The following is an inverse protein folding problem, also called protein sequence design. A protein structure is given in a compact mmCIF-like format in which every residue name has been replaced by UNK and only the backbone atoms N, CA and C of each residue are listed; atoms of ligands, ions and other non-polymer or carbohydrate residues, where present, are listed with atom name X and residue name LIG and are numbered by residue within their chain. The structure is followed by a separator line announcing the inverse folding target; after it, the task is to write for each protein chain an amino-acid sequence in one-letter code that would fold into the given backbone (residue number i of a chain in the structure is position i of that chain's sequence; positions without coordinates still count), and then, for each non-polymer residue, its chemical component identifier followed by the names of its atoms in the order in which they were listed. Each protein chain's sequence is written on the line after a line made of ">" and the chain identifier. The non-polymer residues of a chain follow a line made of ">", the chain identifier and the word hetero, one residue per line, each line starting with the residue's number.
data_IF_070137880119
#
_entry.id   IF_070137880119
#
_cell.length_a   1.000
_cell.length_b   1.000
_cell.length_c   1.000
_cell.angle_alpha   90.00
_cell.angle_beta   90.00
_cell.angle_gamma   90.00
#
_symmetry.space_group_name_H-M   'P 1'
#
loop_
_entity.id
_entity.type
_entity.pdbx_description
1 polymer ?
#
# COMPACT_ATOMS: atom_id res chain seq x y z
N UNK A 1 -57.57 -63.85 -3.48
CA UNK A 1 -56.65 -65.28 -3.75
C UNK A 1 -55.28 -64.94 -3.42
N UNK A 2 -54.03 -65.53 -2.81
CA UNK A 2 -52.53 -65.19 -2.56
C UNK A 2 -51.70 -65.26 -3.66
N UNK A 3 -50.51 -64.81 -3.65
CA UNK A 3 -49.28 -65.57 -4.15
C UNK A 3 -49.44 -65.26 -5.56
N UNK A 4 -48.10 -65.28 -6.38
CA UNK A 4 -47.15 -65.10 -6.31
C UNK A 4 -46.20 -64.36 -7.27
N UNK A 5 -45.23 -63.61 -7.31
CA UNK A 5 -43.77 -63.80 -7.70
C UNK A 5 -43.02 -62.96 -7.91
N UNK A 6 -41.53 -63.15 -7.44
CA UNK A 6 -40.36 -62.42 -7.48
C UNK A 6 -39.57 -62.55 -8.84
N UNK A 7 -38.97 -61.66 -9.38
CA UNK A 7 -38.23 -61.51 -9.90
C UNK A 7 -36.62 -60.59 -9.72
N UNK A 8 -36.42 -60.50 -8.95
CA UNK A 8 -34.83 -60.35 -8.63
C UNK A 8 -34.01 -60.57 -10.17
N UNK A 9 -33.58 -58.98 -10.86
CA UNK A 9 -32.46 -58.55 -11.27
C UNK A 9 -31.70 -57.55 -10.68
N UNK A 10 -30.50 -57.27 -9.89
CA UNK A 10 -29.85 -56.53 -9.74
C UNK A 10 -29.40 -54.91 -10.51
N UNK A 11 -28.99 -54.26 -9.64
CA UNK A 11 -28.73 -52.72 -10.26
C UNK A 11 -27.02 -52.71 -10.48
N UNK A 12 -26.87 -52.84 -11.96
CA UNK A 12 -25.09 -52.92 -12.34
C UNK A 12 -25.04 -51.53 -12.52
N UNK A 13 -23.94 -50.76 -11.72
CA UNK A 13 -23.60 -49.67 -12.39
C UNK A 13 -23.71 -47.90 -12.49
N UNK A 14 -24.28 -47.60 -11.40
CA UNK A 14 -24.02 -46.10 -11.28
C UNK A 14 -22.61 -45.80 -10.79
N UNK A 15 -22.07 -45.66 -11.86
CA UNK A 15 -20.70 -44.94 -11.62
C UNK A 15 -20.04 -44.24 -12.54
N UNK A 16 -20.85 -42.82 -12.89
CA UNK A 16 -20.15 -41.75 -13.23
C UNK A 16 -20.57 -39.87 -12.66
N UNK A 17 -20.60 -40.23 -11.29
CA UNK A 17 -20.82 -38.95 -10.46
C UNK A 17 -19.48 -38.74 -9.24
N UNK A 18 -18.04 -38.54 -10.27
CA UNK A 18 -17.57 -38.46 -8.67
C UNK A 18 -15.96 -38.09 -9.69
N UNK A 19 -16.10 -36.87 -10.59
CA UNK A 19 -14.96 -36.36 -10.89
C UNK A 19 -15.56 -34.34 -11.27
N UNK A 20 -15.20 -33.68 -10.81
CA UNK A 20 -15.36 -31.94 -10.63
C UNK A 20 -15.89 -31.24 -9.39
N UNK A 21 -15.34 -31.72 -8.03
CA UNK A 21 -15.33 -31.08 -7.40
C UNK A 21 -13.63 -30.30 -7.16
N UNK A 22 -13.37 -29.86 -7.90
CA UNK A 22 -11.87 -28.81 -8.15
C UNK A 22 -12.40 -27.90 -7.68
N UNK A 23 -12.71 -27.87 -6.36
CA UNK A 23 -12.37 -26.59 -5.58
C UNK A 23 -10.96 -25.72 -5.58
N UNK A 24 -10.70 -24.52 -6.22
CA UNK A 24 -9.68 -24.35 -6.61
C UNK A 24 -9.80 -23.31 -4.76
N UNK A 25 -8.99 -24.53 -3.99
CA UNK A 25 -8.31 -24.14 -2.68
C UNK A 25 -7.65 -22.78 -3.17
N UNK A 26 -7.64 -21.77 -3.44
CA UNK A 26 -6.71 -20.54 -3.25
C UNK A 26 -5.69 -20.96 -1.86
N UNK A 27 -5.06 -20.93 -1.57
CA UNK A 27 -4.21 -20.86 -0.54
C UNK A 27 -4.58 -19.83 0.16
N UNK A 28 -5.39 -19.98 1.33
CA UNK A 28 -4.81 -19.03 2.70
C UNK A 28 -3.73 -19.08 3.03
N UNK A 29 -2.44 -18.79 2.41
CA UNK A 29 -1.21 -18.43 2.49
C UNK A 29 -1.38 -17.09 3.73
N UNK A 30 -2.14 -17.54 4.76
CA UNK A 30 -2.49 -16.73 5.66
C UNK A 30 -0.98 -17.01 6.92
N UNK A 31 0.50 -16.70 6.60
CA UNK A 31 1.18 -16.96 6.90
C UNK A 31 0.93 -16.89 8.63
N UNK A 32 1.66 -18.20 9.13
CA UNK A 32 1.22 -18.75 10.31
C UNK A 32 1.62 -17.90 11.46
N UNK A 33 2.06 -17.06 11.00
CA UNK A 33 2.39 -15.83 11.85
C UNK A 33 1.51 -14.23 12.31
N UNK A 34 0.92 -14.39 11.85
CA UNK A 34 -0.14 -13.74 11.81
C UNK A 34 0.08 -12.01 11.06
N UNK A 35 1.16 -11.90 10.64
CA UNK A 35 1.46 -10.78 9.53
C UNK A 35 1.15 -10.68 8.20
N UNK A 36 0.55 -10.09 7.74
CA UNK A 36 -0.25 -9.48 6.20
C UNK A 36 0.37 -8.37 5.79
N UNK A 37 1.53 -8.49 4.46
CA UNK A 37 1.97 -7.43 3.86
C UNK A 37 0.89 -7.57 2.16
N UNK A 38 0.72 -6.25 2.03
CA UNK A 38 -0.29 -5.45 1.10
C UNK A 38 0.07 -4.24 0.28
N UNK A 39 -0.54 -3.84 -0.44
CA UNK A 39 -0.44 -2.59 -1.19
C UNK A 39 0.50 -2.39 -1.47
N UNK A 40 1.81 -3.43 -2.29
CA UNK A 40 3.63 -2.77 -2.52
C UNK A 40 3.20 -2.49 -3.96
N UNK A 41 3.96 -1.09 -4.04
CA UNK A 41 3.92 -1.03 -5.16
C UNK A 41 5.36 0.02 -5.05
N UNK A 42 6.48 0.37 -6.27
CA UNK A 42 7.84 1.18 -6.06
C UNK A 42 6.72 1.76 -7.75
N UNK A 43 7.87 3.14 -7.94
CA UNK A 43 8.16 4.21 -8.57
C UNK A 43 8.79 3.51 -9.96
N UNK A 44 8.23 3.69 -11.02
CA UNK A 44 9.48 3.20 -12.24
C UNK A 44 10.72 4.36 -12.08
N UNK A 45 12.06 3.83 -12.85
CA UNK A 45 13.00 4.87 -12.37
C UNK A 45 13.78 5.47 -13.84
N UNK A 46 13.95 6.29 -13.90
CA UNK A 46 14.63 6.50 -15.38
C UNK A 46 15.68 5.96 -15.69
N UNK A 47 16.09 5.94 -16.99
CA UNK A 47 17.31 5.39 -17.47
C UNK A 47 18.24 5.53 -16.43
N UNK A 48 19.78 4.71 -16.02
CA UNK A 48 20.85 5.06 -15.26
C UNK A 48 20.40 5.50 -14.00
N UNK A 49 19.22 5.75 -13.58
CA UNK A 49 18.98 5.68 -11.80
C UNK A 49 19.58 4.34 -11.10
N UNK A 50 20.36 5.04 -9.60
CA UNK A 50 21.02 4.14 -9.51
C UNK A 50 20.25 3.61 -7.70
N UNK A 51 19.30 4.57 -8.01
CA UNK A 51 18.27 4.55 -6.67
C UNK A 51 16.61 4.44 -6.98
N UNK A 52 15.93 3.55 -6.00
CA UNK A 52 14.88 3.10 -6.82
C UNK A 52 13.64 3.36 -5.02
N UNK A 53 12.68 3.50 -4.93
CA UNK A 53 11.80 3.36 -4.18
C UNK A 53 10.76 2.72 -3.97
N UNK A 54 10.25 2.06 -2.95
CA UNK A 54 9.62 1.06 -2.47
C UNK A 54 8.14 1.49 -1.20
N UNK A 55 6.95 1.16 -1.37
CA UNK A 55 6.00 1.50 -0.62
C UNK A 55 5.23 0.14 -0.42
N UNK A 56 4.96 -0.27 0.83
CA UNK A 56 3.82 -1.66 1.12
C UNK A 56 3.23 -1.60 2.54
N UNK A 57 2.49 -2.39 2.99
CA UNK A 57 1.85 -1.77 4.05
C UNK A 57 1.67 -3.30 4.70
N UNK A 58 2.51 -3.45 5.85
CA UNK A 58 2.44 -4.39 7.17
C UNK A 58 1.18 -4.33 7.75
N UNK A 59 0.56 -5.32 8.44
CA UNK A 59 -0.33 -5.71 9.52
C UNK A 59 -0.11 -6.76 10.02
N UNK A 60 -0.13 -6.27 11.38
CA UNK A 60 0.07 -6.88 12.63
C UNK A 60 -1.57 -7.87 12.91
N UNK A 61 -1.97 -8.82 12.57
CA UNK A 61 -3.20 -9.36 12.76
C UNK A 61 -2.73 -10.45 14.06
N UNK A 62 -1.68 -10.59 14.48
CA UNK A 62 -0.79 -11.99 15.50
C UNK A 62 -1.47 -11.38 17.09
N UNK A 63 -1.13 -11.67 17.77
CA UNK A 63 -1.42 -11.56 19.32
C UNK A 63 0.06 -11.18 20.27
N UNK A 64 0.96 -11.23 19.19
CA UNK A 64 2.36 -10.77 19.84
C UNK A 64 2.96 -9.72 19.15
N UNK A 65 3.66 -8.84 19.50
CA UNK A 65 4.46 -8.09 18.45
C UNK A 65 5.53 -8.77 17.91
N UNK A 66 5.51 -7.86 17.18
CA UNK A 66 7.26 -8.45 15.85
C UNK A 66 7.93 -7.01 15.24
N UNK A 67 9.10 -7.39 14.79
CA UNK A 67 10.05 -6.22 14.51
C UNK A 67 10.72 -6.37 13.43
N UNK A 68 10.50 -5.38 12.14
CA UNK A 68 10.92 -5.02 11.11
C UNK A 68 12.00 -5.01 10.91
N UNK A 69 13.40 -6.54 10.99
CA UNK A 69 14.91 -6.12 11.24
C UNK A 69 15.93 -5.28 9.73
N UNK A 70 15.15 -6.38 8.53
CA UNK A 70 15.59 -5.61 7.75
C UNK A 70 14.70 -6.21 6.29
N UNK A 71 15.36 -5.38 4.47
CA UNK A 71 14.48 -5.62 3.94
C UNK A 71 15.71 -6.30 2.53
N UNK A 72 15.17 -6.96 1.72
CA UNK A 72 16.27 -7.41 0.58
C UNK A 72 15.82 -7.80 -0.36
N UNK A 73 16.80 -7.37 -1.59
CA UNK A 73 16.34 -7.04 -3.17
C UNK A 73 17.52 -7.31 -3.99
N UNK A 74 17.29 -8.56 -4.44
CA UNK A 74 17.91 -8.81 -5.80
C UNK A 74 18.42 -7.75 -6.47
N UNK A 75 17.60 -7.08 -7.07
CA UNK A 75 17.43 -5.99 -8.09
C UNK A 75 18.37 -4.55 -7.56
N UNK A 76 18.71 -5.23 -6.26
CA UNK A 76 19.64 -3.66 -5.52
C UNK A 76 20.75 -4.05 -5.08
N UNK A 77 21.96 -3.75 -5.09
CA UNK A 77 23.25 -4.26 -3.87
C UNK A 77 23.04 -3.93 -2.35
N UNK A 78 21.76 -3.20 -1.80
CA UNK A 78 21.72 -2.33 -1.12
C UNK A 78 20.37 -1.95 -0.36
N UNK A 79 19.70 -2.69 0.42
CA UNK A 79 18.04 -2.07 0.64
C UNK A 79 17.91 -1.75 1.95
N UNK A 80 17.07 -1.01 2.40
CA UNK A 80 16.65 -0.13 3.63
C UNK A 80 15.39 0.61 4.01
N UNK A 81 14.99 0.82 4.91
CA UNK A 81 13.78 1.68 5.36
C UNK A 81 14.69 3.00 5.95
N UNK A 82 13.76 3.85 5.07
CA UNK A 82 14.42 5.21 5.31
C UNK A 82 12.80 5.86 5.97
N UNK A 83 13.49 6.77 6.70
CA UNK A 83 12.86 7.54 7.03
C UNK A 83 12.99 9.38 6.91
N UNK A 84 11.55 10.08 6.56
CA UNK A 84 12.38 11.97 6.38
C UNK A 84 12.09 12.07 8.13
N UNK A 85 13.45 13.17 8.13
CA UNK A 85 13.52 13.71 9.57
C UNK A 85 13.65 15.07 9.48
N UNK A 86 13.52 16.27 9.94
CA UNK A 86 14.33 17.52 9.97
C UNK A 86 15.42 17.52 10.39
N UNK A 87 16.62 17.90 9.89
CA UNK A 87 17.81 18.71 10.46
C UNK A 87 17.68 19.80 9.78
N UNK A 88 18.02 20.88 10.42
CA UNK A 88 18.90 22.05 10.31
C UNK A 88 17.68 22.78 9.14
N UNK A 89 16.32 22.60 9.18
CA UNK A 89 15.30 22.85 8.54
C UNK A 89 15.08 22.60 7.50
N UNK A 90 15.73 21.50 7.10
CA UNK A 90 16.01 20.46 5.91
C UNK A 90 15.06 19.23 5.76
N UNK A 91 14.11 18.74 5.52
CA UNK A 91 13.62 17.78 5.54
C UNK A 91 15.08 16.50 4.97
N UNK A 92 15.35 15.72 5.31
CA UNK A 92 16.54 14.81 4.65
C UNK A 92 16.01 13.33 4.68
N UNK A 93 16.30 12.37 4.01
CA UNK A 93 16.15 11.00 3.95
C UNK A 93 17.07 10.53 4.77
N UNK A 94 16.94 9.87 6.00
CA UNK A 94 17.73 8.95 6.65
C UNK A 94 17.63 7.06 6.94
N UNK A 95 18.11 6.48 6.67
CA UNK A 95 18.34 5.56 6.97
C UNK A 95 17.63 5.06 8.76
N UNK A 96 16.49 3.92 9.09
CA UNK A 96 16.31 3.72 10.04
C UNK A 96 17.17 2.55 10.75
N UNK A 97 18.21 2.80 12.00
CA UNK A 97 19.18 2.20 12.62
C UNK A 97 18.34 1.14 13.46
N UNK A 98 16.81 1.29 13.95
CA UNK A 98 16.38 0.12 14.94
C UNK A 98 15.43 -0.69 14.22
N UNK A 99 14.96 -1.53 14.23
CA UNK A 99 13.43 -2.41 13.97
C UNK A 99 13.07 -1.76 14.63
N UNK A 100 11.74 -1.86 12.98
CA UNK A 100 10.59 -1.26 13.06
C UNK A 100 9.09 -1.96 13.87
N UNK A 101 9.37 -1.44 14.97
CA UNK A 101 8.63 -2.24 16.08
C UNK A 101 6.58 -2.20 15.52
N UNK A 102 5.92 -3.44 15.34
CA UNK A 102 4.49 -3.87 15.00
C UNK A 102 3.98 -4.19 15.90
N UNK A 103 3.21 -3.60 16.82
CA UNK A 103 2.51 -4.17 18.25
C UNK A 103 0.79 -5.13 17.26
N UNK A 104 0.83 -6.20 18.06
CA UNK A 104 -0.77 -6.55 17.77
C UNK A 104 -2.31 -6.01 17.29
N UNK A 105 -2.30 -6.07 16.60
CA UNK A 105 -3.48 -4.89 15.40
C UNK A 105 -2.64 -3.73 15.09
N UNK A 106 -1.73 -3.75 14.97
CA UNK A 106 -1.15 -2.10 14.14
C UNK A 106 -0.88 -2.68 13.23
N UNK A 107 -0.12 -1.15 12.59
CA UNK A 107 -0.27 -1.61 10.92
C UNK A 107 1.06 -0.34 10.93
N UNK A 108 1.87 -0.81 10.24
CA UNK A 108 3.08 -0.28 9.91
C UNK A 108 3.46 0.36 8.06
N UNK A 109 3.45 1.49 8.20
CA UNK A 109 2.73 2.17 6.44
C UNK A 109 4.27 2.42 6.03
N UNK A 110 4.56 2.16 5.30
CA UNK A 110 5.68 2.27 4.11
C UNK A 110 5.15 3.28 3.16
N UNK A 111 5.12 4.55 2.94
CA UNK A 111 4.47 5.25 2.52
C UNK A 111 4.88 6.78 2.12
N UNK A 112 4.70 7.35 0.70
CA UNK A 112 5.48 8.42 0.39
C UNK A 112 5.57 9.70 1.47
N UNK A 113 6.38 10.53 1.93
CA UNK A 113 6.53 11.17 2.53
C UNK A 113 7.04 10.88 4.45
N UNK A 114 6.95 9.54 4.40
CA UNK A 114 6.91 9.05 5.66
C UNK A 114 8.12 8.01 5.69
N UNK A 115 7.90 6.64 6.51
CA UNK A 115 8.55 5.18 6.29
C UNK A 115 8.83 4.88 4.60
N UNK A 116 9.85 4.80 3.66
CA UNK A 116 9.42 3.75 2.51
C UNK A 116 10.61 3.04 2.73
N UNK A 117 10.76 2.16 1.68
CA UNK A 117 11.88 1.35 1.09
C UNK A 117 12.97 2.47 0.28
N UNK A 118 14.10 2.06 0.71
CA UNK A 118 15.29 2.41 -0.46
C UNK A 118 15.94 1.75 -0.67
N UNK A 119 16.08 1.12 -2.37
CA UNK A 119 16.54 0.23 -2.88
C UNK A 119 18.38 0.55 -3.38
N UNK A 120 19.55 0.81 -3.12
CA UNK A 120 20.58 1.64 -3.96
C UNK A 120 21.35 0.51 -4.03
N UNK A 121 22.17 0.78 -5.39
CA UNK A 121 23.29 0.45 -6.43
C UNK A 121 21.91 -0.38 -7.46
N UNK A 122 21.19 -0.36 -7.45
CA UNK A 122 20.01 -0.96 -8.40
C UNK A 122 21.01 -1.65 -9.75
N UNK A 123 21.32 -2.89 -10.12
CA UNK A 123 21.56 -3.59 -10.84
C UNK A 123 20.09 -3.99 -11.59
N UNK A 124 19.18 -3.65 -11.73
CA UNK A 124 18.12 -3.84 -12.47
C UNK A 124 17.04 -2.26 -12.44
N UNK A 125 16.62 -1.56 -13.45
CA UNK A 125 15.70 -0.84 -13.52
C UNK A 125 14.28 -0.90 -13.04
N UNK A 126 13.46 -0.50 -12.46
CA UNK A 126 12.31 -0.26 -11.76
C UNK A 126 11.63 0.25 -13.34
N UNK A 127 10.40 -0.95 -13.92
CA UNK A 127 10.19 -0.83 -15.39
C UNK A 127 8.85 -1.12 -14.86
N UNK A 128 7.81 0.17 -15.31
CA UNK A 128 6.49 0.29 -15.31
C UNK A 128 5.76 -0.85 -15.69
N UNK A 129 4.40 -1.33 -14.92
CA UNK A 129 3.78 -2.71 -15.27
C UNK A 129 5.08 -4.17 -14.65
N UNK A 130 5.78 -4.28 -14.81
CA UNK A 130 6.73 -5.01 -13.53
C UNK A 130 6.68 -5.50 -12.18
N UNK A 131 6.71 -6.45 -11.59
CA UNK A 131 6.85 -6.87 -10.57
C UNK A 131 7.99 -7.54 -10.00
N UNK A 132 8.24 -6.65 -8.71
CA UNK A 132 9.95 -6.74 -8.03
C UNK A 132 9.42 -7.26 -7.08
N UNK A 133 9.80 -8.69 -6.90
CA UNK A 133 9.96 -9.24 -5.71
C UNK A 133 10.87 -8.98 -4.63
N UNK A 134 10.37 -8.57 -3.48
CA UNK A 134 11.73 -8.67 -1.91
C UNK A 134 11.02 -9.66 -0.82
N UNK A 135 12.37 -9.42 -0.16
CA UNK A 135 12.23 -10.25 1.26
C UNK A 135 11.86 -9.31 2.63
N UNK A 136 11.20 -9.26 3.48
CA UNK A 136 10.81 -8.22 4.59
C UNK A 136 11.43 -9.80 5.44
N UNK A 137 12.04 -9.54 6.61
CA UNK A 137 12.75 -10.14 7.22
C UNK A 137 12.25 -9.09 8.96
N UNK A 138 11.71 -10.13 9.84
CA UNK A 138 11.37 -10.05 10.64
C UNK A 138 11.85 -11.20 11.75
N UNK A 139 11.86 -10.87 12.95
CA UNK A 139 12.41 -10.55 14.08
C UNK A 139 11.60 -12.15 14.34
N UNK A 140 10.61 -12.24 14.50
CA UNK A 140 9.42 -13.41 15.00
C UNK A 140 8.80 -14.54 13.68
N UNK A 141 8.33 -13.57 13.10
CA UNK A 141 8.05 -14.41 11.80
C UNK A 141 9.36 -14.51 10.80
N UNK A 142 9.87 -14.38 10.62
CA UNK A 142 11.14 -14.91 9.66
C UNK A 142 11.20 -13.85 8.57
N UNK A 143 11.40 -14.60 7.54
CA UNK A 143 11.05 -13.51 6.59
C UNK A 143 10.18 -13.98 5.43
N UNK A 144 9.70 -13.11 5.28
CA UNK A 144 8.07 -12.88 3.93
C UNK A 144 8.63 -12.43 2.65
N UNK A 145 7.90 -13.31 2.01
CA UNK A 145 8.15 -12.26 0.37
C UNK A 145 7.36 -11.21 0.36
N UNK A 146 7.31 -10.56 -0.36
CA UNK A 146 6.44 -9.61 -1.33
C UNK A 146 6.68 -8.83 -2.32
N UNK A 147 5.65 -8.71 -2.87
CA UNK A 147 5.70 -7.92 -4.42
C UNK A 147 5.58 -6.53 -4.45
N UNK A 148 6.51 -6.13 -5.35
CA UNK A 148 5.96 -4.66 -6.05
C UNK A 148 5.50 -4.41 -7.13
N UNK A 149 4.44 -3.63 -7.18
CA UNK A 149 3.86 -3.43 -8.90
C UNK A 149 4.70 -1.99 -8.95
N UNK A 150 5.53 -2.07 -10.07
CA UNK A 150 6.11 -0.76 -10.56
C UNK A 150 5.08 0.03 -11.34
N UNK A 151 4.52 1.05 -10.80
CA UNK A 151 3.88 1.94 -11.42
C UNK A 151 4.65 3.10 -12.36
N UNK A 152 4.23 3.54 -13.01
CA UNK A 152 4.72 4.71 -14.14
C UNK A 152 4.42 5.90 -13.64
N UNK A 153 5.46 6.84 -13.82
CA UNK A 153 5.78 7.98 -12.97
C UNK A 153 3.84 8.84 -13.30
N UNK A 154 3.24 8.72 -14.11
CA UNK A 154 1.97 9.21 -13.73
C UNK A 154 1.04 8.18 -12.84
N UNK A 155 1.49 7.36 -12.56
CA UNK A 155 0.25 6.39 -11.88
C UNK A 155 1.23 6.72 -10.38
N UNK A 156 2.06 6.57 -10.13
CA UNK A 156 2.65 6.76 -8.61
C UNK A 156 2.45 8.20 -8.04
N UNK A 157 2.86 8.91 -9.38
CA UNK A 157 2.08 10.32 -8.47
C UNK A 157 0.50 10.65 -8.35
N UNK A 158 -0.34 9.97 -9.04
CA UNK A 158 -1.88 9.45 -9.07
C UNK A 158 -1.84 9.00 -7.60
N UNK A 159 -0.95 7.74 -6.94
CA UNK A 159 -1.07 7.31 -6.15
C UNK A 159 -0.96 7.95 -4.91
N UNK A 160 0.31 8.66 -5.04
CA UNK A 160 0.78 9.34 -3.95
C UNK A 160 -0.06 11.01 -3.77
N UNK A 161 -1.09 11.60 -4.74
CA UNK A 161 -2.36 12.64 -4.49
C UNK A 161 -3.05 11.56 -3.52
N UNK A 162 -3.72 10.57 -4.60
CA UNK A 162 -4.61 9.97 -2.86
C UNK A 162 -4.16 9.35 -1.60
N UNK A 163 -2.87 9.04 -1.65
CA UNK A 163 -2.21 8.78 -0.12
C UNK A 163 -2.33 9.68 0.86
N UNK A 164 -3.06 10.98 0.83
CA UNK A 164 -3.12 11.68 1.58
C UNK A 164 -2.14 12.87 1.94
N UNK A 165 -1.26 12.92 1.77
CA UNK A 165 -0.25 13.71 0.99
C UNK A 165 -0.53 15.24 0.67
N UNK A 166 -1.48 15.72 1.28
CA UNK A 166 -1.13 17.43 1.91
C UNK A 166 -0.11 18.15 2.07
N UNK A 167 1.08 18.16 0.77
CA UNK A 167 2.34 18.88 0.72
C UNK A 167 1.43 20.49 0.64
N UNK A 168 0.87 21.00 1.82
CA UNK A 168 0.81 22.05 2.23
C UNK A 168 1.53 23.36 1.32
N UNK A 169 1.10 23.47 -0.36
CA UNK A 169 1.16 24.65 -0.68
C UNK A 169 0.15 25.50 -0.23
N UNK A 170 0.52 26.75 0.44
CA UNK A 170 -0.31 28.02 1.02
C UNK A 170 -0.46 28.47 -0.22
N UNK A 171 -1.73 27.90 -0.78
CA UNK A 171 -2.41 29.17 -1.82
C UNK A 171 -3.35 30.20 -0.61
N UNK A 172 -2.83 30.87 -0.55
CA UNK A 172 -3.02 32.25 -0.14
C UNK A 172 -4.51 32.79 -1.43
N UNK A 173 -5.81 31.95 -0.59
CA UNK A 173 -6.99 32.71 -1.35
C UNK A 173 -7.27 33.76 0.01
N UNK A 174 -6.70 35.27 -0.53
CA UNK A 174 -7.28 36.18 0.24
C UNK A 174 -8.32 36.56 -0.01
N UNK A 175 -9.87 36.12 0.35
CA UNK A 175 -11.11 36.62 0.38
C UNK A 175 -10.68 37.94 0.62
N UNK A 176 -10.87 38.89 -0.26
CA UNK A 176 -11.08 40.22 -0.25
C UNK A 176 -12.50 40.35 0.40
N UNK A 177 -13.19 39.94 1.42
CA UNK A 177 -14.94 40.43 1.55
C UNK A 177 -14.32 41.78 2.63
N UNK A 178 -14.59 42.98 1.71
CA UNK A 178 -14.87 44.09 2.14
C UNK A 178 -16.81 44.11 2.53
N UNK A 179 -17.06 43.83 3.21
CA UNK A 179 -18.58 44.16 3.92
C UNK A 179 -18.65 45.49 4.55
N UNK A 180 -19.79 46.07 4.46
CA UNK A 180 -20.56 46.78 5.75
C UNK A 180 -20.25 48.10 5.53
N UNK A 181 -22.28 48.52 5.08
CA UNK A 181 -22.65 49.71 5.75
C UNK A 181 -22.15 51.61 5.30
N UNK A 182 -22.48 51.97 4.78
CA UNK A 182 -23.33 53.61 5.81
C UNK A 182 -24.68 54.01 4.63
N UNK A 183 -25.69 53.56 5.18
CA UNK A 183 -26.79 54.42 5.47
C UNK A 183 -26.81 55.65 6.12
N UNK A 184 -28.13 56.51 5.63
CA UNK A 184 -28.15 57.93 5.77
C UNK A 184 -27.40 59.42 5.50
N UNK A 185 -27.43 59.99 4.39
CA UNK A 185 -28.12 60.68 5.26
C UNK A 185 -28.73 62.19 4.18
N UNK A 186 -29.92 62.69 4.14
CA UNK A 186 -30.67 62.94 3.50
C UNK A 186 -29.66 64.82 3.21
N UNK A 187 -29.71 65.17 2.05
CA UNK A 187 -30.22 66.66 1.89
C UNK A 187 -30.82 67.52 0.42
N UNK A 188 -31.95 67.86 0.67
CA UNK A 188 -33.15 68.16 0.08
C UNK A 188 -32.42 70.11 -0.98
N UNK A 189 -32.54 69.53 -2.12
CA UNK A 189 -32.24 70.76 -2.76
C UNK A 189 -32.77 71.22 -3.86
N UNK A 190 -34.08 71.41 -4.13
CA UNK A 190 -34.73 72.32 -5.49
C UNK A 190 -34.11 73.12 -6.48
N UNK A 191 -34.14 72.86 -7.47
CA UNK A 191 -34.52 74.16 -8.28
C UNK A 191 -35.32 73.70 -9.41
N UNK A 192 -36.15 74.95 -10.09
CA UNK A 192 -36.61 74.64 -11.58
C UNK A 192 -36.20 75.11 -12.40
N UNK A 193 -35.87 74.20 -13.97
CA UNK A 193 -36.21 74.68 -14.77
C UNK A 193 -36.42 73.93 -16.43
#
# INVERSE_FOLDING_TARGET
>A
MKQLSSHMIAPLCGLVFAVFLGLFISALADGMNGLRIKDGWSRETTAGARVGGGYLTVMNHGQVPDRLLAVRAEHAGMSEVHTMAMQDDVMVMRPVEEPLLIEPGAILELRPGGLHLMFMQLNQQHVAGEMLDIVLVFERAGELDATLEVLSMRDSMDRMRNSGDHMGHGDQASHDKNGGANDDHNDESHSHK
#
